data_IF_218773513832
#
_entry.id   IF_218773513832
#
_cell.length_a   1.000
_cell.length_b   1.000
_cell.length_c   1.000
_cell.angle_alpha   90.00
_cell.angle_beta   90.00
_cell.angle_gamma   90.00
#
_symmetry.space_group_name_H-M   'P 1'
#
loop_
_entity.id
_entity.type
_entity.pdbx_description
1 polymer ?
#
# COMPACT_ATOMS: atom_id res chain seq x y z
N UNK A 1 10.96 24.73 -5.16
CA UNK A 1 10.89 22.67 -5.34
C UNK A 1 10.74 22.90 -6.98
N UNK A 2 12.01 22.45 -7.45
CA UNK A 2 11.50 22.37 -9.24
C UNK A 2 10.92 21.03 -9.17
N UNK A 3 9.94 20.64 -9.54
CA UNK A 3 9.15 19.46 -10.50
C UNK A 3 10.24 18.59 -11.49
N UNK A 4 10.41 17.70 -10.86
CA UNK A 4 11.16 16.58 -12.10
C UNK A 4 10.70 15.09 -12.22
N UNK A 5 10.13 15.25 -13.36
CA UNK A 5 9.93 13.98 -13.78
C UNK A 5 10.79 12.75 -13.84
N UNK A 6 10.80 11.30 -13.81
CA UNK A 6 11.52 9.87 -13.62
C UNK A 6 12.29 10.36 -15.39
N UNK A 7 11.14 10.76 -16.21
CA UNK A 7 11.12 10.83 -17.65
C UNK A 7 12.15 11.65 -18.67
N UNK A 8 12.38 13.23 -17.44
CA UNK A 8 13.16 14.05 -17.83
C UNK A 8 14.70 13.23 -17.61
N UNK A 9 14.89 12.74 -16.28
CA UNK A 9 15.60 11.57 -15.86
C UNK A 9 16.49 10.56 -17.05
N UNK A 10 15.05 9.77 -17.59
CA UNK A 10 15.79 9.09 -18.66
C UNK A 10 16.10 9.55 -19.93
N UNK A 11 15.62 10.76 -20.56
CA UNK A 11 16.40 11.47 -21.64
C UNK A 11 17.27 12.51 -21.23
N UNK A 12 17.55 12.60 -19.96
CA UNK A 12 18.93 13.72 -19.57
C UNK A 12 20.28 12.89 -19.33
N UNK A 13 19.81 12.03 -18.62
CA UNK A 13 20.83 10.94 -18.06
C UNK A 13 20.61 9.74 -18.78
N UNK A 14 19.93 8.85 -18.88
CA UNK A 14 19.84 7.11 -19.22
C UNK A 14 20.06 7.39 -20.77
N UNK A 15 19.40 7.89 -21.43
CA UNK A 15 19.74 8.04 -22.72
C UNK A 15 20.96 8.55 -23.52
N UNK A 16 21.56 9.58 -22.83
CA UNK A 16 22.77 9.89 -23.46
C UNK A 16 24.14 8.71 -22.95
N UNK A 17 23.85 8.46 -21.54
CA UNK A 17 24.55 6.82 -21.24
C UNK A 17 24.76 6.20 -21.92
N UNK A 18 23.23 5.41 -22.39
CA UNK A 18 22.96 4.69 -23.37
C UNK A 18 23.84 4.21 -24.45
N UNK A 19 23.66 5.74 -25.61
CA UNK A 19 24.15 5.97 -26.63
C UNK A 19 25.08 5.81 -26.72
N UNK A 20 26.51 6.51 -25.28
CA UNK A 20 27.76 6.50 -25.64
C UNK A 20 28.06 5.13 -25.50
N UNK A 21 27.60 3.84 -24.15
CA UNK A 21 28.14 2.74 -24.10
C UNK A 21 27.73 1.63 -25.38
N UNK A 22 26.67 1.92 -26.11
CA UNK A 22 26.44 1.55 -27.62
C UNK A 22 26.93 1.62 -28.40
N UNK A 23 27.45 2.99 -28.70
CA UNK A 23 28.87 3.64 -29.48
C UNK A 23 30.27 3.00 -29.48
N UNK A 24 30.33 2.17 -28.49
CA UNK A 24 31.49 2.00 -28.09
C UNK A 24 31.54 0.48 -28.18
N UNK A 25 30.34 0.12 -27.68
CA UNK A 25 30.41 -1.21 -28.00
C UNK A 25 30.29 -1.79 -29.79
N UNK A 26 29.73 -0.89 -30.23
CA UNK A 26 29.50 -1.47 -31.93
C UNK A 26 30.90 -0.92 -32.24
N UNK A 27 31.65 0.10 -31.71
CA UNK A 27 33.26 0.39 -32.74
C UNK A 27 33.77 -1.11 -32.02
N UNK A 28 33.62 -0.97 -30.88
CA UNK A 28 34.72 -2.26 -30.91
C UNK A 28 34.51 -3.87 -31.13
N UNK A 29 33.02 -3.85 -32.00
CA UNK A 29 33.06 -4.89 -33.05
C UNK A 29 32.65 -4.51 -34.39
N UNK A 30 33.80 -3.11 -34.80
CA UNK A 30 34.05 -3.21 -36.13
C UNK A 30 33.11 -2.52 -36.90
N UNK A 31 32.15 -2.01 -36.23
CA UNK A 31 31.40 -1.02 -36.96
C UNK A 31 31.84 0.14 -37.33
N UNK A 32 31.93 1.06 -38.12
CA UNK A 32 32.44 1.92 -39.09
C UNK A 32 31.40 3.43 -37.76
N UNK A 33 31.69 4.36 -37.85
CA UNK A 33 31.13 5.43 -37.23
C UNK A 33 30.16 5.84 -37.96
N UNK A 34 29.84 5.74 -39.01
CA UNK A 34 28.45 6.32 -40.27
C UNK A 34 27.77 5.10 -39.83
N UNK A 35 28.04 3.25 -39.92
CA UNK A 35 26.93 2.48 -39.38
C UNK A 35 26.52 2.90 -37.80
N UNK A 36 27.68 3.07 -37.40
CA UNK A 36 26.92 3.40 -35.58
C UNK A 36 25.84 4.74 -35.45
N UNK A 37 26.16 5.77 -36.55
CA UNK A 37 25.20 6.92 -36.24
C UNK A 37 23.89 5.79 -37.19
N UNK A 38 23.91 5.87 -37.82
CA UNK A 38 22.70 5.76 -38.77
C UNK A 38 22.18 4.46 -38.14
N UNK A 39 22.33 3.04 -37.42
CA UNK A 39 22.16 2.49 -36.11
C UNK A 39 20.90 3.17 -34.84
N UNK A 40 21.89 4.50 -34.30
CA UNK A 40 21.41 4.73 -33.23
C UNK A 40 20.79 6.38 -33.86
N UNK A 41 20.29 6.65 -34.50
CA UNK A 41 19.63 7.75 -35.09
C UNK A 41 19.84 9.04 -34.59
N UNK A 42 22.12 9.35 -34.69
CA UNK A 42 22.57 10.06 -34.56
C UNK A 42 23.41 10.72 -35.13
N UNK A 43 24.07 12.13 -35.38
CA UNK A 43 25.05 12.08 -36.15
C UNK A 43 26.42 11.26 -35.98
N UNK A 44 27.17 11.28 -37.30
CA UNK A 44 28.55 10.66 -36.72
C UNK A 44 29.83 11.21 -36.04
N UNK A 45 29.16 13.01 -36.18
CA UNK A 45 30.14 13.76 -35.29
C UNK A 45 29.94 13.46 -33.82
N UNK A 46 28.54 13.24 -33.09
CA UNK A 46 28.33 12.69 -31.77
C UNK A 46 28.78 11.46 -31.69
N UNK A 47 28.54 10.58 -32.74
CA UNK A 47 29.24 9.18 -32.63
C UNK A 47 31.07 9.30 -31.99
N UNK A 48 31.50 10.13 -33.15
CA UNK A 48 32.72 10.34 -32.05
C UNK A 48 32.96 11.31 -31.26
N UNK A 49 32.62 11.65 -30.89
CA UNK A 49 32.30 12.21 -28.96
C UNK A 49 32.06 11.09 -28.29
N UNK A 50 31.40 10.28 -28.21
CA UNK A 50 31.20 9.20 -27.33
C UNK A 50 31.81 8.10 -27.22
N UNK A 51 32.76 7.84 -28.84
CA UNK A 51 33.87 6.84 -28.64
C UNK A 51 35.36 7.71 -28.48
N UNK A 52 35.49 9.00 -28.14
CA UNK A 52 36.57 9.47 -27.26
C UNK A 52 35.96 9.02 -26.27
N UNK A 53 34.96 9.46 -25.77
CA UNK A 53 34.76 9.70 -24.50
C UNK A 53 34.33 10.98 -23.94
N UNK A 54 34.25 11.85 -24.76
CA UNK A 54 34.02 13.82 -24.67
C UNK A 54 32.34 13.79 -24.23
N UNK A 55 31.47 13.06 -23.46
CA UNK A 55 30.17 13.16 -23.08
C UNK A 55 29.86 12.61 -21.77
N UNK A 56 29.16 13.40 -21.25
CA UNK A 56 28.95 13.23 -19.62
C UNK A 56 28.24 11.69 -19.31
N UNK A 57 28.81 10.80 -18.88
CA UNK A 57 27.60 9.70 -18.45
C UNK A 57 27.50 10.01 -16.93
N UNK A 58 26.15 9.37 -16.51
CA UNK A 58 26.06 8.88 -15.38
C UNK A 58 26.30 7.76 -14.78
N UNK A 59 27.15 7.74 -13.71
CA UNK A 59 28.04 6.51 -13.23
C UNK A 59 27.12 5.37 -12.83
N UNK A 60 26.05 6.16 -12.16
CA UNK A 60 24.91 4.66 -11.47
C UNK A 60 24.17 4.33 -12.65
N UNK A 61 23.96 4.41 -13.85
CA UNK A 61 23.80 4.03 -15.13
C UNK A 61 24.81 2.79 -15.60
N UNK A 62 25.95 3.92 -15.96
CA UNK A 62 27.12 2.81 -16.69
C UNK A 62 27.82 1.92 -16.15
N UNK A 63 27.91 1.78 -14.23
CA UNK A 63 28.23 1.04 -13.62
C UNK A 63 27.26 -0.61 -13.13
N UNK A 64 25.54 -0.23 -13.66
CA UNK A 64 25.48 -0.77 -13.57
C UNK A 64 25.16 -2.33 -14.02
N UNK A 65 25.02 -3.26 -13.61
CA UNK A 65 25.79 -4.80 -14.27
C UNK A 65 24.63 -5.00 -15.75
N UNK A 66 23.01 -4.57 -15.35
CA UNK A 66 21.79 -4.65 -16.11
C UNK A 66 22.13 -3.89 -17.41
N UNK A 67 22.74 -2.56 -17.56
CA UNK A 67 22.98 -1.54 -18.07
C UNK A 67 23.66 -2.59 -18.98
N UNK A 68 24.79 -2.73 -18.48
CA UNK A 68 25.97 -3.03 -19.37
C UNK A 68 25.90 -4.66 -20.06
N UNK A 69 24.91 -5.63 -19.65
CA UNK A 69 24.46 -6.63 -19.99
C UNK A 69 23.45 -6.15 -21.39
N UNK A 70 22.61 -5.27 -21.12
CA UNK A 70 22.07 -4.83 -22.02
C UNK A 70 22.25 -4.29 -23.65
N UNK A 71 23.34 -3.47 -22.98
CA UNK A 71 24.38 -3.15 -24.49
C UNK A 71 24.91 -3.91 -25.00
N UNK A 72 25.81 -4.91 -23.88
CA UNK A 72 26.27 -5.81 -24.72
C UNK A 72 25.55 -6.61 -25.68
N UNK A 73 24.44 -7.16 -25.22
CA UNK A 73 22.82 -8.36 -25.66
C UNK A 73 22.72 -7.51 -27.05
N UNK A 74 22.66 -6.29 -27.16
CA UNK A 74 21.98 -5.09 -28.50
C UNK A 74 23.54 -5.07 -29.23
N UNK A 75 24.44 -5.00 -28.87
CA UNK A 75 25.62 -4.73 -29.66
C UNK A 75 26.05 -5.99 -30.64
N UNK A 76 25.94 -7.38 -29.99
CA UNK A 76 26.08 -8.58 -30.46
C UNK A 76 25.40 -8.80 -31.14
N UNK A 77 24.11 -8.46 -30.65
CA UNK A 77 22.65 -8.69 -31.51
C UNK A 77 22.72 -8.19 -33.01
N UNK A 78 23.71 -6.88 -32.84
CA UNK A 78 23.54 -6.19 -34.12
C UNK A 78 24.86 -6.78 -35.26
N UNK A 79 26.18 -7.05 -34.60
CA UNK A 79 27.25 -8.14 -35.48
C UNK A 79 26.77 -9.04 -35.65
N UNK A 80 26.05 -9.87 -35.25
CA UNK A 80 25.47 -11.14 -35.71
C UNK A 80 24.59 -10.96 -36.60
N UNK A 81 23.57 -9.75 -36.81
CA UNK A 81 22.49 -9.73 -37.46
C UNK A 81 20.93 -10.09 -37.01
N UNK A 82 21.37 -10.48 -36.00
CA UNK A 82 20.25 -11.19 -35.42
C UNK A 82 19.12 -10.47 -34.24
N UNK A 83 19.44 -9.48 -34.26
CA UNK A 83 18.51 -8.34 -33.89
C UNK A 83 18.67 -6.89 -35.00
N UNK A 84 17.35 -6.37 -34.85
CA UNK A 84 16.89 -5.14 -35.83
C UNK A 84 16.73 -4.01 -34.50
N UNK A 85 16.44 -2.88 -35.56
CA UNK A 85 16.32 -2.40 -34.41
C UNK A 85 15.25 -1.72 -33.49
N UNK A 86 13.75 -2.56 -33.77
CA UNK A 86 12.63 -2.29 -33.01
C UNK A 86 12.96 -3.61 -32.06
N UNK A 87 13.74 -4.33 -31.73
CA UNK A 87 14.17 -5.74 -30.95
C UNK A 87 15.20 -5.02 -29.67
N UNK A 88 15.96 -3.96 -30.34
CA UNK A 88 17.10 -3.17 -29.57
C UNK A 88 16.21 -1.91 -28.61
N UNK A 89 15.25 -1.31 -29.72
CA UNK A 89 14.61 -0.28 -28.89
C UNK A 89 13.56 -1.24 -27.73
N UNK A 90 12.99 -2.44 -27.79
CA UNK A 90 12.12 -2.97 -26.66
C UNK A 90 13.72 -3.49 -25.54
N UNK A 91 14.57 -4.48 -26.10
CA UNK A 91 15.41 -3.81 -24.78
C UNK A 91 16.10 -2.84 -23.75
N UNK A 92 15.61 -1.92 -24.62
CA UNK A 92 16.58 -0.46 -24.06
C UNK A 92 15.09 0.11 -23.24
N UNK A 93 13.70 0.02 -23.25
CA UNK A 93 12.92 -0.06 -22.87
C UNK A 93 12.55 -0.76 -21.69
N UNK A 94 12.56 -2.05 -21.64
CA UNK A 94 12.78 -3.17 -21.22
C UNK A 94 13.60 -2.74 -19.53
N UNK A 95 15.05 -1.88 -20.21
CA UNK A 95 15.43 -1.66 -19.14
C UNK A 95 15.38 -0.26 -18.19
N UNK A 96 15.07 0.07 -18.85
CA UNK A 96 14.27 1.63 -18.57
C UNK A 96 13.46 1.20 -17.46
N UNK A 97 12.16 0.45 -17.30
CA UNK A 97 11.55 -0.06 -16.62
C UNK A 97 11.78 -0.78 -15.47
N UNK A 98 13.02 -1.39 -15.96
CA UNK A 98 13.91 -2.02 -14.41
C UNK A 98 14.06 -0.98 -13.98
N UNK A 99 14.53 0.36 -14.20
CA UNK A 99 15.38 1.41 -13.79
C UNK A 99 14.51 1.68 -13.05
N UNK A 100 13.34 2.20 -13.60
CA UNK A 100 12.28 3.29 -12.54
C UNK A 100 11.34 1.94 -11.66
N UNK A 101 11.73 0.85 -11.80
CA UNK A 101 11.42 -0.19 -10.30
C UNK A 101 12.59 0.23 -9.22
N UNK A 102 12.00 1.06 -8.63
CA UNK A 102 13.58 1.31 -7.34
C UNK A 102 14.54 0.89 -7.96
N UNK A 103 15.17 1.62 -9.16
CA UNK A 103 16.39 0.99 -9.48
C UNK A 103 17.15 2.37 -9.40
N UNK A 104 18.37 2.45 -10.54
CA UNK A 104 18.65 4.12 -10.54
C UNK A 104 18.10 5.26 -11.02
N UNK A 105 17.45 4.96 -11.62
CA UNK A 105 16.44 6.20 -12.03
C UNK A 105 15.93 7.12 -10.84
N UNK A 106 15.03 5.39 -9.90
CA UNK A 106 15.04 6.16 -8.47
C UNK A 106 15.76 6.84 -7.62
N UNK A 107 16.70 6.29 -7.53
CA UNK A 107 17.92 7.02 -7.13
C UNK A 107 18.58 8.54 -7.31
N UNK A 108 18.59 8.18 -8.89
CA UNK A 108 18.88 9.69 -9.21
C UNK A 108 17.74 10.52 -9.48
N UNK A 109 16.51 10.40 -8.84
CA UNK A 109 15.16 10.79 -8.56
C UNK A 109 15.14 11.68 -7.87
N UNK A 110 14.89 10.55 -6.45
CA UNK A 110 15.32 11.20 -5.05
C UNK A 110 16.53 12.12 -4.80
N UNK A 111 17.37 12.00 -4.94
CA UNK A 111 18.71 13.05 -5.51
C UNK A 111 18.02 15.03 -6.29
N UNK A 112 17.50 14.73 -7.12
CA UNK A 112 16.58 15.68 -7.89
C UNK A 112 15.39 16.38 -7.12
N UNK A 113 15.03 15.62 -6.38
CA UNK A 113 13.74 15.96 -5.46
C UNK A 113 13.66 15.19 -4.59
N UNK A 114 14.22 15.93 -3.04
CA UNK A 114 14.43 15.60 -2.14
C UNK A 114 13.40 15.24 -1.14
N UNK A 115 12.41 15.95 -1.88
CA UNK A 115 11.18 15.37 -0.99
C UNK A 115 10.74 13.62 -1.43
N UNK A 116 11.00 13.06 -2.40
CA UNK A 116 11.21 11.62 -2.59
C UNK A 116 12.31 11.34 -1.62
N UNK A 117 12.98 11.61 -0.65
CA UNK A 117 13.82 10.85 0.22
C UNK A 117 13.10 10.62 1.16
N UNK A 118 13.64 8.70 1.21
CA UNK A 118 13.32 8.13 2.36
C UNK A 118 11.55 7.49 1.89
N UNK A 119 10.50 8.20 0.82
CA UNK A 119 9.39 7.71 0.92
C UNK A 119 9.15 6.76 0.36
N UNK A 120 10.24 5.53 -0.28
CA UNK A 120 10.09 4.64 -1.21
C UNK A 120 8.71 4.68 -2.47
N UNK A 121 8.63 5.48 -3.44
CA UNK A 121 8.14 6.15 -4.25
C UNK A 121 8.25 5.08 -4.95
N UNK A 122 6.94 4.80 -5.57
CA UNK A 122 6.56 3.71 -6.30
C UNK A 122 5.95 4.21 -7.36
N UNK A 123 5.23 5.14 -7.62
CA UNK A 123 4.66 5.33 -9.20
C UNK A 123 4.74 5.82 -10.22
N UNK A 124 5.99 5.34 -10.71
CA UNK A 124 6.67 5.20 -11.98
C UNK A 124 5.77 3.61 -12.51
N UNK A 125 5.72 2.69 -11.17
CA UNK A 125 5.32 1.07 -11.49
C UNK A 125 4.16 1.07 -11.34
N UNK A 126 3.64 1.58 -10.42
CA UNK A 126 2.24 1.36 -10.28
C UNK A 126 1.09 2.57 -10.14
N UNK A 127 1.43 3.45 -11.00
CA UNK A 127 0.69 4.63 -11.60
C UNK A 127 0.41 5.34 -10.50
N UNK A 128 -1.04 5.83 -11.05
CA UNK A 128 -2.28 7.27 -10.39
C UNK A 128 -3.31 6.14 -9.95
N UNK A 129 -3.21 4.78 -9.90
CA UNK A 129 -4.75 3.93 -10.08
C UNK A 129 -5.28 4.81 -8.53
N UNK A 130 -6.37 5.18 -8.08
CA UNK A 130 -7.10 5.66 -6.97
C UNK A 130 -7.27 4.59 -6.38
N UNK A 131 -7.97 3.40 -7.23
CA UNK A 131 -8.04 2.08 -5.98
C UNK A 131 -7.21 1.51 -5.58
N UNK A 132 -5.69 1.13 -6.26
CA UNK A 132 -5.21 0.81 -5.71
C UNK A 132 -4.17 1.14 -4.49
N UNK A 133 -4.23 2.67 -5.06
CA UNK A 133 -4.05 3.43 -3.55
C UNK A 133 -4.45 3.90 -2.11
N UNK A 134 -5.97 3.55 -2.57
CA UNK A 134 -7.24 3.58 -1.73
C UNK A 134 -6.80 2.05 -0.95
N UNK A 135 -6.83 0.77 -1.50
CA UNK A 135 -6.20 -0.54 -1.19
C UNK A 135 -5.34 -0.78 -0.17
N UNK A 136 -4.10 -0.14 -0.58
CA UNK A 136 -3.02 0.03 0.19
C UNK A 136 -3.33 1.10 1.45
N UNK A 137 -3.39 2.44 1.53
CA UNK A 137 -3.57 2.83 2.69
C UNK A 137 -4.63 2.01 3.38
N UNK A 138 -5.90 1.45 2.93
CA UNK A 138 -6.96 0.19 4.04
C UNK A 138 -6.15 -0.38 4.75
N UNK A 139 -4.86 -1.59 3.89
CA UNK A 139 -4.13 -2.61 4.47
C UNK A 139 -3.52 -1.62 5.73
N UNK A 140 -2.87 -0.65 5.41
CA UNK A 140 -1.70 0.13 5.98
C UNK A 140 -2.20 0.81 7.41
N UNK A 141 -3.29 1.03 7.14
CA UNK A 141 -4.12 1.70 8.33
C UNK A 141 -4.52 0.39 9.47
N UNK A 142 -5.02 -0.88 8.71
CA UNK A 142 -5.19 -1.73 9.29
C UNK A 142 -4.11 -2.51 10.23
N UNK A 143 -2.73 -2.22 9.55
CA UNK A 143 -1.68 -2.90 9.77
C UNK A 143 -1.12 -2.25 11.33
N UNK A 144 -1.49 -0.62 11.23
CA UNK A 144 -0.90 0.62 12.03
C UNK A 144 -2.04 0.01 13.45
N UNK A 145 -3.19 -0.18 13.24
CA UNK A 145 -4.21 -0.55 14.27
C UNK A 145 -4.04 -1.72 15.09
N UNK A 146 -3.88 -2.69 14.17
CA UNK A 146 -3.77 -4.02 14.71
C UNK A 146 -2.41 -4.00 15.79
N UNK A 147 -1.58 -3.26 15.42
CA UNK A 147 -0.15 -3.10 16.18
C UNK A 147 -0.02 -2.39 17.46
N UNK A 148 -1.53 -1.25 17.16
CA UNK A 148 -2.16 -0.11 18.22
C UNK A 148 -2.46 -1.31 19.36
N UNK A 149 -3.20 -1.91 18.77
CA UNK A 149 -3.94 -3.14 19.98
C UNK A 149 -3.23 -3.87 20.25
N UNK A 150 -2.33 -4.65 19.58
CA UNK A 150 -1.11 -5.83 20.32
C UNK A 150 -0.35 -5.09 21.48
N UNK A 151 0.20 -3.62 21.17
CA UNK A 151 0.71 -3.19 22.49
C UNK A 151 0.15 -2.14 23.50
N UNK A 152 -1.54 -1.93 23.49
CA UNK A 152 -1.91 -0.95 24.50
C UNK A 152 -1.63 -2.33 25.37
N UNK A 153 -1.56 -1.89 26.73
CA UNK A 153 -1.86 -2.08 27.91
C UNK A 153 -2.64 -2.76 28.16
N UNK A 154 -3.35 -4.13 28.98
CA UNK A 154 -4.52 -3.90 29.37
C UNK A 154 -5.88 -4.89 28.26
N UNK A 155 -5.15 -4.77 27.31
CA UNK A 155 -5.62 -4.83 25.79
C UNK A 155 -6.33 -6.70 25.81
N UNK A 156 -5.46 -7.41 26.18
CA UNK A 156 -5.61 -8.92 26.55
C UNK A 156 -7.25 -8.99 27.10
N UNK A 157 -7.09 -8.58 28.34
CA UNK A 157 -8.39 -8.90 29.01
C UNK A 157 -9.57 -8.47 28.34
N UNK A 158 -9.58 -7.77 27.28
CA UNK A 158 -10.74 -7.50 26.53
C UNK A 158 -11.06 -8.22 25.25
N UNK A 159 -9.99 -8.87 24.82
CA UNK A 159 -9.73 -9.87 23.56
C UNK A 159 -11.30 -10.91 24.16
N UNK A 160 -12.01 -11.21 22.90
CA UNK A 160 -13.31 -11.92 23.30
C UNK A 160 -12.67 -13.63 23.13
N UNK A 161 -13.41 -14.39 23.14
CA UNK A 161 -13.00 -15.79 22.96
C UNK A 161 -12.76 -15.75 21.31
N UNK A 162 -13.77 -15.57 20.85
CA UNK A 162 -13.57 -15.38 19.68
C UNK A 162 -12.63 -14.51 18.43
N UNK A 163 -12.06 -13.86 19.67
CA UNK A 163 -10.48 -13.27 18.95
C UNK A 163 -11.10 -11.59 18.11
N UNK A 164 -10.39 -10.99 18.95
CA UNK A 164 -10.76 -8.94 18.05
C UNK A 164 -10.22 -9.07 16.26
N UNK A 165 -11.08 -8.74 15.47
CA UNK A 165 -10.88 -8.52 14.23
C UNK A 165 -10.97 -7.08 14.09
N UNK A 166 -10.28 -6.04 13.54
CA UNK A 166 -10.57 -4.69 13.25
C UNK A 166 -10.10 -4.86 11.80
N UNK A 167 -10.72 -3.81 11.16
CA UNK A 167 -10.73 -3.37 10.09
C UNK A 167 -11.10 -2.33 9.37
N UNK A 168 -11.34 -1.84 7.81
CA UNK A 168 -11.03 -0.75 7.47
C UNK A 168 -11.46 -0.87 5.90
N UNK A 169 -12.60 -0.39 5.56
CA UNK A 169 -13.21 -0.28 4.06
C UNK A 169 -12.25 0.66 2.98
N UNK A 170 -12.36 0.51 2.01
CA UNK A 170 -12.31 1.52 0.69
C UNK A 170 -13.20 2.17 0.89
N UNK A 171 -12.96 3.90 0.46
CA UNK A 171 -14.24 4.57 0.16
C UNK A 171 -15.17 3.72 -0.78
N UNK A 172 -16.01 4.14 -0.78
CA UNK A 172 -17.53 3.38 -1.13
C UNK A 172 -17.14 2.00 -1.56
N UNK A 173 -16.78 1.26 -0.49
CA UNK A 173 -17.07 -0.19 -0.42
C UNK A 173 -18.69 -0.55 -0.61
N UNK A 174 -18.54 -1.70 -1.25
CA UNK A 174 -20.08 -2.34 -1.05
C UNK A 174 -20.39 -3.49 -0.89
N UNK A 175 -19.14 -4.34 -0.98
CA UNK A 175 -18.69 -5.52 -0.74
C UNK A 175 -17.87 -6.28 0.85
N UNK A 176 -18.12 -7.11 0.98
CA UNK A 176 -16.76 -7.80 2.12
C UNK A 176 -15.99 -7.40 1.39
N UNK A 177 -15.29 -8.30 0.33
CA UNK A 177 -14.59 -8.10 -0.11
C UNK A 177 -13.33 -6.64 -0.47
N UNK A 178 -14.56 -5.39 -0.16
CA UNK A 178 -13.59 -4.03 -0.35
C UNK A 178 -13.30 -3.65 1.41
N UNK A 179 -13.28 -5.06 2.12
CA UNK A 179 -12.80 -4.35 3.66
C UNK A 179 -11.53 -5.24 3.86
N UNK A 180 -10.35 -4.68 4.21
CA UNK A 180 -9.19 -4.81 4.86
C UNK A 180 -10.09 -5.21 6.45
N UNK A 181 -8.79 -6.72 7.02
CA UNK A 181 -9.04 -7.02 8.29
C UNK A 181 -8.20 -8.03 8.28
N UNK A 182 -7.87 -8.29 9.62
CA UNK A 182 -6.70 -9.39 10.14
C UNK A 182 -7.13 -10.97 9.49
N UNK A 183 -6.70 -11.89 8.58
CA UNK A 183 -7.19 -13.48 9.13
C UNK A 183 -6.22 -14.00 10.57
N UNK A 184 -7.60 -14.51 10.52
CA UNK A 184 -7.29 -15.43 11.84
C UNK A 184 -7.83 -14.13 13.20
N UNK A 185 -7.79 -13.36 13.69
CA UNK A 185 -7.64 -12.37 14.43
C UNK A 185 -7.18 -12.22 15.58
N UNK A 186 -6.81 -11.30 16.13
CA UNK A 186 -6.18 -10.89 17.38
C UNK A 186 -6.71 -11.84 18.24
N UNK A 187 -5.13 -12.44 19.22
CA UNK A 187 -5.89 -13.33 20.11
C UNK A 187 -4.87 -12.99 20.98
N UNK A 188 -5.97 -13.10 22.68
CA UNK A 188 -5.10 -12.82 23.60
C UNK A 188 -4.38 -14.72 24.09
N UNK A 189 -3.04 -14.11 24.60
CA UNK A 189 -2.12 -15.13 24.52
C UNK A 189 -1.38 -14.96 26.25
N UNK A 190 -2.10 -15.27 27.11
CA UNK A 190 -1.44 -14.52 28.47
C UNK A 190 -1.89 -13.17 28.33
N UNK A 191 -0.74 -12.41 29.46
CA UNK A 191 -0.57 -11.04 29.14
C UNK A 191 -0.85 -9.79 27.62
N UNK A 192 -0.60 -10.77 26.77
CA UNK A 192 0.16 -10.37 25.41
C UNK A 192 -1.43 -10.63 24.26
N UNK A 193 -1.13 -9.94 23.09
CA UNK A 193 -2.53 -10.11 22.24
C UNK A 193 -1.59 -10.38 20.72
N UNK A 194 -1.41 -11.18 20.63
CA UNK A 194 -0.82 -11.60 18.93
C UNK A 194 -1.74 -11.33 17.82
N UNK A 195 -0.94 -10.56 16.74
CA UNK A 195 -1.63 -10.76 15.33
C UNK A 195 -0.97 -12.01 14.48
N UNK A 196 -2.06 -13.03 13.97
CA UNK A 196 -1.05 -14.06 13.47
C UNK A 196 -0.58 -13.80 12.31
N UNK A 197 -0.98 -12.85 11.47
CA UNK A 197 -0.71 -12.63 9.85
C UNK A 197 -1.38 -11.29 9.56
N UNK A 198 -0.24 -10.93 8.42
CA UNK A 198 -1.00 -9.64 7.78
C UNK A 198 -1.94 -9.38 7.16
N UNK A 199 -3.09 -7.92 7.36
CA UNK A 199 -3.99 -7.89 6.90
C UNK A 199 -4.04 -8.10 5.32
N UNK A 200 -5.03 -8.41 5.41
CA UNK A 200 -5.94 -8.86 3.72
C UNK A 200 -7.26 -8.52 3.76
N UNK A 201 -7.66 -8.31 2.13
CA UNK A 201 -9.22 -8.02 2.06
C UNK A 201 -10.07 -9.01 2.33
N UNK A 202 -11.28 -9.15 2.66
CA UNK A 202 -12.65 -10.04 2.88
C UNK A 202 -11.82 -10.96 4.31
N UNK A 203 -10.85 -10.92 5.37
CA UNK A 203 -10.75 -11.54 5.62
C UNK A 203 -11.85 -11.59 7.09
N UNK A 204 -12.92 -10.91 7.43
CA UNK A 204 -13.74 -10.17 8.20
C UNK A 204 -14.81 -10.44 8.20
N UNK A 205 -15.72 -11.58 7.61
CA UNK A 205 -17.15 -11.17 7.48
C UNK A 205 -18.24 -10.27 8.91
N UNK A 206 -17.37 -10.55 9.84
CA UNK A 206 -18.50 -10.13 10.57
C UNK A 206 -18.04 -7.99 10.92
N UNK A 207 -16.70 -8.04 11.32
CA UNK A 207 -16.49 -6.33 11.06
C UNK A 207 -16.55 -5.79 9.60
N UNK A 208 -16.63 -6.80 9.04
CA UNK A 208 -16.77 -6.18 7.08
C UNK A 208 -18.14 -5.62 7.17
N UNK A 209 -19.51 -6.47 8.32
CA UNK A 209 -20.90 -6.49 8.05
C UNK A 209 -21.06 -4.90 8.84
N UNK A 210 -20.57 -4.76 9.86
CA UNK A 210 -20.61 -3.40 11.12
C UNK A 210 -20.16 -2.87 10.24
N UNK A 211 -18.99 -2.72 9.23
CA UNK A 211 -18.45 -1.58 8.58
C UNK A 211 -19.59 -0.84 7.56
N UNK A 212 -20.05 -2.12 6.59
CA UNK A 212 -21.06 -1.78 5.59
C UNK A 212 -22.17 -1.10 5.58
N UNK A 213 -22.45 -1.66 7.13
CA UNK A 213 -23.82 -1.19 7.61
C UNK A 213 -23.44 0.09 8.06
N UNK A 214 -22.69 0.99 8.76
CA UNK A 214 -22.63 1.75 9.09
C UNK A 214 -22.21 2.68 8.12
N UNK A 215 -21.55 2.56 6.95
CA UNK A 215 -21.10 3.16 6.06
C UNK A 215 -22.79 3.55 4.68
N UNK A 216 -23.23 2.62 4.81
CA UNK A 216 -24.64 2.77 4.55
C UNK A 216 -25.60 3.91 4.78
N UNK A 217 -24.92 4.64 6.00
CA UNK A 217 -25.35 5.48 6.46
C UNK A 217 -24.51 6.98 6.92
N UNK A 218 -23.22 6.60 7.03
CA UNK A 218 -22.49 7.75 7.52
C UNK A 218 -20.92 6.96 6.42
N UNK A 219 -20.76 7.49 5.02
CA UNK A 219 -20.10 6.86 4.15
C UNK A 219 -18.37 7.34 5.21
N UNK A 220 -18.03 8.23 5.61
CA UNK A 220 -16.84 8.42 6.13
C UNK A 220 -16.67 7.24 7.25
N UNK A 221 -17.47 6.60 8.11
CA UNK A 221 -17.40 5.77 8.96
C UNK A 221 -16.96 4.39 8.45
N UNK A 222 -16.26 4.16 8.24
CA UNK A 222 -14.98 3.17 7.65
C UNK A 222 -14.26 2.11 8.17
N UNK A 223 -14.25 2.25 9.52
CA UNK A 223 -12.93 1.49 10.47
C UNK A 223 -14.01 0.95 11.59
N UNK A 224 -13.92 -0.29 11.73
CA UNK A 224 -14.49 -0.81 13.04
C UNK A 224 -13.22 -2.02 13.58
N UNK A 225 -13.37 -2.23 15.16
CA UNK A 225 -13.12 -3.76 15.35
C UNK A 225 -13.89 -4.33 16.88
N UNK A 226 -13.98 -5.13 17.29
CA UNK A 226 -14.76 -6.06 17.76
C UNK A 226 -13.64 -6.29 19.46
N UNK A 227 -13.95 -6.18 20.80
CA UNK A 227 -13.84 -6.26 22.05
C UNK A 227 -14.69 -7.21 22.85
N UNK A 228 -14.95 -7.72 23.52
CA UNK A 228 -15.48 -8.63 24.70
C UNK A 228 -16.56 -7.15 25.54
N UNK A 229 -17.82 -7.53 25.76
CA UNK A 229 -18.38 -6.87 26.49
C UNK A 229 -18.49 -6.83 27.82
N UNK A 230 -18.22 -5.65 28.42
CA UNK A 230 -18.23 -5.83 29.88
C UNK A 230 -18.99 -4.46 30.39
N UNK A 231 -19.47 -4.61 31.47
CA UNK A 231 -20.32 -3.15 32.33
C UNK A 231 -19.55 -2.23 32.24
N UNK A 232 -17.85 -2.33 32.58
CA UNK A 232 -16.76 -1.00 32.55
C UNK A 232 -16.96 -0.30 31.44
N UNK A 233 -16.57 -1.34 30.22
CA UNK A 233 -16.60 -1.30 28.76
C UNK A 233 -17.35 0.27 28.50
N UNK A 234 -18.62 -0.40 28.26
CA UNK A 234 -19.71 0.74 28.35
C UNK A 234 -19.93 1.92 29.33
N UNK A 235 -19.34 1.76 30.63
CA UNK A 235 -19.63 2.82 31.12
C UNK A 235 -18.55 3.39 30.96
N UNK A 236 -17.34 3.52 30.60
CA UNK A 236 -15.92 4.58 30.10
C UNK A 236 -16.04 4.84 28.67
N UNK A 237 -17.52 4.34 27.68
CA UNK A 237 -17.99 4.94 26.77
C UNK A 237 -19.14 6.17 26.89
N UNK A 238 -19.97 5.58 28.20
CA UNK A 238 -21.16 7.01 28.51
C UNK A 238 -20.62 7.67 29.06
N UNK A 239 -19.30 7.76 30.19
CA UNK A 239 -18.60 8.71 30.73
C UNK A 239 -17.67 9.65 29.82
N UNK A 240 -17.73 9.31 28.21
CA UNK A 240 -16.86 9.96 27.11
C UNK A 240 -18.11 10.85 26.37
N UNK A 241 -20.04 10.88 27.13
CA UNK A 241 -20.83 11.22 25.88
C UNK A 241 -21.07 10.21 24.69
N UNK A 242 -20.57 9.18 24.70
CA UNK A 242 -20.55 8.07 23.70
C UNK A 242 -21.96 7.25 23.99
N UNK A 243 -23.31 7.37 23.63
CA UNK A 243 -24.29 6.51 24.27
C UNK A 243 -23.92 5.35 23.05
N UNK A 244 -23.91 3.99 23.56
CA UNK A 244 -23.74 2.81 23.16
C UNK A 244 -25.32 2.23 22.40
N UNK A 245 -25.13 1.69 21.43
CA UNK A 245 -26.32 1.13 20.61
C UNK A 245 -26.42 -0.42 21.16
N UNK A 246 -27.44 -1.07 21.78
CA UNK A 246 -27.63 -2.23 21.96
C UNK A 246 -28.18 -2.65 20.64
N UNK A 247 -27.74 -4.26 20.03
CA UNK A 247 -28.52 -4.79 18.86
C UNK A 247 -28.51 -6.35 19.40
N UNK A 248 -29.29 -7.02 17.69
CA UNK A 248 -29.12 -8.51 18.20
C UNK A 248 -28.38 -9.04 17.79
N UNK A 249 -27.91 -10.18 18.54
CA UNK A 249 -26.63 -11.16 18.75
C UNK A 249 -26.93 -11.58 17.53
N UNK A 250 -28.13 -12.56 16.74
CA UNK A 250 -27.94 -13.29 15.53
C UNK A 250 -27.05 -12.58 14.51
N UNK A 251 -27.04 -13.83 14.14
CA UNK A 251 -26.16 -13.63 12.30
C UNK A 251 -27.14 -13.06 11.12
N UNK A 252 -28.33 -14.09 11.01
CA UNK A 252 -29.09 -14.30 10.02
C UNK A 252 -29.39 -12.36 10.15
N UNK A 253 -29.34 -11.75 8.52
CA UNK A 253 -29.77 -10.45 8.40
C UNK A 253 -29.43 -9.04 8.94
N UNK A 254 -27.81 -9.87 10.13
CA UNK A 254 -27.43 -8.66 10.76
C UNK A 254 -27.29 -7.25 10.08
N UNK A 255 -26.34 -7.08 8.96
CA UNK A 255 -25.99 -6.17 8.54
C UNK A 255 -27.35 -5.15 7.99
N UNK A 256 -28.44 -5.91 7.59
CA UNK A 256 -29.84 -5.42 6.98
C UNK A 256 -30.43 -4.48 8.35
N UNK A 257 -30.30 -5.18 9.93
CA UNK A 257 -31.15 -4.64 11.17
C UNK A 257 -30.28 -3.55 11.64
N UNK A 258 -28.76 -3.67 11.37
CA UNK A 258 -27.90 -2.90 11.88
C UNK A 258 -28.11 -1.45 11.10
N UNK A 259 -28.60 -1.23 9.63
CA UNK A 259 -28.85 -0.10 8.65
C UNK A 259 -30.12 0.21 9.34
N UNK A 260 -30.95 -0.59 9.47
CA UNK A 260 -32.52 0.11 10.09
C UNK A 260 -32.43 0.65 11.22
N UNK A 261 -31.83 0.06 12.22
CA UNK A 261 -31.37 0.90 13.21
C UNK A 261 -30.67 2.22 13.63
N UNK A 262 -29.64 2.16 12.72
CA UNK A 262 -28.85 3.50 12.13
C UNK A 262 -30.03 4.66 11.62
N UNK A 263 -31.04 4.37 11.04
CA UNK A 263 -32.09 4.99 10.52
C UNK A 263 -32.51 5.65 11.36
N UNK A 264 -33.26 4.43 11.90
CA UNK A 264 -34.24 4.82 12.84
C UNK A 264 -33.44 5.94 13.98
N UNK A 265 -32.51 5.46 14.76
CA UNK A 265 -31.49 6.67 15.05
C UNK A 265 -31.05 8.27 14.64
N UNK A 266 -31.04 8.24 13.46
CA UNK A 266 -30.24 8.91 12.32
C UNK A 266 -29.04 9.32 12.54
N UNK A 267 -28.15 8.48 13.03
CA UNK A 267 -27.08 8.46 13.47
C UNK A 267 -26.47 6.90 13.75
N UNK A 268 -24.72 6.76 13.08
CA UNK A 268 -24.29 5.71 13.69
C UNK A 268 -23.53 6.16 14.84
N UNK A 269 -23.37 5.17 16.23
CA UNK A 269 -23.02 5.91 17.13
C UNK A 269 -21.48 5.03 17.26
N UNK A 270 -20.46 5.35 17.67
CA UNK A 270 -18.94 4.90 18.03
C UNK A 270 -19.29 3.72 18.64
N UNK A 271 -20.34 3.51 19.02
CA UNK A 271 -20.21 2.29 20.09
C UNK A 271 -21.57 1.15 20.39
N UNK A 272 -21.16 0.28 19.65
CA UNK A 272 -22.52 -1.26 19.35
C UNK A 272 -22.19 -2.37 19.84
N UNK A 273 -23.02 -2.73 20.43
CA UNK A 273 -22.70 -3.77 21.21
C UNK A 273 -24.24 -4.90 21.18
N UNK A 274 -23.82 -6.30 21.89
CA UNK A 274 -25.08 -7.48 21.59
C UNK A 274 -24.66 -8.14 23.00
N UNK A 275 -25.65 -8.13 24.10
CA UNK A 275 -25.37 -9.17 25.47
C UNK A 275 -25.35 -10.19 24.68
N UNK A 276 -24.55 -10.92 23.82
CA UNK A 276 -24.59 -12.65 23.02
C UNK A 276 -26.05 -13.08 23.14
N UNK A 277 -26.00 -14.36 22.73
CA UNK A 277 -26.95 -15.44 22.99
C UNK A 277 -26.71 -16.68 22.78
N UNK A 278 -27.92 -17.81 22.53
CA UNK A 278 -27.31 -19.05 23.14
C UNK A 278 -26.36 -19.12 21.25
N UNK A 279 -25.08 -19.82 22.16
CA UNK A 279 -23.81 -20.14 21.10
C UNK A 279 -23.08 -18.86 20.90
N UNK A 280 -23.94 -17.40 21.28
CA UNK A 280 -22.98 -16.24 20.63
C UNK A 280 -22.67 -15.51 21.98
N UNK A 281 -21.04 -15.34 22.62
CA UNK A 281 -20.45 -14.71 23.04
C UNK A 281 -20.96 -13.73 23.06
N UNK A 282 -21.18 -12.85 23.77
CA UNK A 282 -21.54 -10.78 24.30
C UNK A 282 -20.28 -9.81 23.55
N UNK A 283 -20.21 -9.29 22.63
CA UNK A 283 -19.30 -8.72 21.89
C UNK A 283 -19.98 -7.10 21.46
N UNK A 284 -18.78 -6.10 21.70
CA UNK A 284 -18.50 -4.67 21.76
C UNK A 284 -18.17 -4.44 20.21
N UNK A 285 -18.33 -3.33 19.56
CA UNK A 285 -17.78 -3.05 18.04
C UNK A 285 -17.63 -1.48 18.30
N UNK A 286 -16.34 -0.84 18.40
CA UNK A 286 -15.92 0.38 18.29
C UNK A 286 -15.29 0.42 16.77
N UNK A 287 -16.26 1.77 16.37
CA UNK A 287 -16.51 2.43 15.01
C UNK A 287 -15.12 3.75 14.84
N UNK A 288 -15.11 3.75 14.13
CA UNK A 288 -14.02 5.21 13.94
C UNK A 288 -14.36 5.36 12.17
N UNK A 289 -13.86 6.66 12.08
CA UNK A 289 -13.55 6.71 10.36
C UNK A 289 -12.99 5.73 9.53
N UNK A 290 -11.89 5.38 10.27
CA UNK A 290 -10.86 3.91 10.21
C UNK A 290 -10.35 3.14 11.12
N UNK A 291 -9.63 2.08 10.73
CA UNK A 291 -9.48 1.22 11.82
C UNK A 291 -8.25 1.77 13.11
N UNK A 292 -7.78 2.60 12.44
CA UNK A 292 -7.01 3.63 13.48
C UNK A 292 -7.52 4.81 14.52
N UNK A 293 -8.71 5.30 13.88
CA UNK A 293 -9.22 6.04 15.11
C UNK A 293 -10.37 4.96 15.93
N UNK A 294 -10.74 3.83 15.32
CA UNK A 294 -11.43 2.86 15.63
C UNK A 294 -10.39 2.35 17.10
N UNK A 295 -9.04 1.91 16.52
CA UNK A 295 -8.50 1.32 17.70
C UNK A 295 -7.76 2.21 18.53
N UNK A 296 -8.56 4.05 17.83
CA UNK A 296 -7.63 4.62 19.46
C UNK A 296 -8.78 4.63 20.49
N UNK A 297 -9.94 4.76 19.97
CA UNK A 297 -10.93 4.92 20.95
C UNK A 297 -11.17 3.70 21.75
N UNK A 298 -10.58 2.61 20.89
CA UNK A 298 -10.79 1.22 21.90
C UNK A 298 -9.84 1.42 23.36
N UNK A 299 -8.47 1.68 22.59
CA UNK A 299 -7.38 1.64 23.55
C UNK A 299 -7.99 2.86 24.97
N UNK A 300 -8.16 3.84 24.15
CA UNK A 300 -8.93 4.71 25.28
C UNK A 300 -10.23 4.20 26.46
N UNK A 301 -11.07 3.59 26.04
CA UNK A 301 -12.11 3.16 26.82
C UNK A 301 -11.27 1.58 27.70
N UNK A 302 -10.58 0.88 27.08
CA UNK A 302 -10.21 -0.30 28.11
C UNK A 302 -9.03 0.53 29.06
N UNK A 303 -8.26 1.69 28.45
CA UNK A 303 -7.71 2.40 29.81
C UNK A 303 -8.51 3.14 30.58
N UNK A 304 -9.47 3.23 30.24
CA UNK A 304 -10.67 3.78 31.36
C UNK A 304 -11.58 2.81 32.10
N UNK A 305 -11.73 1.54 31.38
CA UNK A 305 -12.43 0.80 32.31
C UNK A 305 -11.51 -0.03 33.16
N UNK A 306 -9.90 -0.35 32.84
CA UNK A 306 -9.11 -1.04 33.57
C UNK A 306 -8.92 0.25 35.06
N UNK A 307 -8.89 1.35 34.70
CA UNK A 307 -8.91 2.64 35.70
C UNK A 307 -9.78 2.58 36.35
N UNK A 308 -10.77 2.02 36.17
CA UNK A 308 -12.25 3.01 36.56
C UNK A 308 -12.61 1.82 38.42
#
# INVERSE_FOLDING_TARGET
>A
MSLVLPSEIVVERFLPTARALLARALDERGFTQQEVADRLGVTQAAVSQYVRGDVTVEDRFAEDERMRATVRRIADGFAAGSMDGYEALAELLALVETFEDRGPVCAVHEAEMPVLDGMGCDLCVRGADDAVIAERAALSVVRRAARRLANAPGMATHVPNVGTNVGTAVPGATDVTDVAAVPGRLQAVGSRVLVPADPEFGASQRVATTVLAAMAHDPDRRGALNLGTSGALLDAARDRGIDPLAFDAGYEDRGRRLRERFRERRSVPQVLYHEGAFGIEPVTYVLGETATEAATLAVELVEAADGA
#
